data_IF_427149464827
#
_entry.id   IF_427149464827
#
_cell.length_a   1.000
_cell.length_b   1.000
_cell.length_c   1.000
_cell.angle_alpha   90.00
_cell.angle_beta   90.00
_cell.angle_gamma   90.00
#
_symmetry.space_group_name_H-M   'P 1'
#
loop_
_entity.id
_entity.type
_entity.pdbx_description
1 polymer ?
#
# COMPACT_ATOMS: atom_id res chain seq x y z
N UNK A 1 -14.90 4.38 4.96
CA UNK A 1 -13.12 3.94 5.26
C UNK A 1 -12.31 3.65 3.65
N UNK A 2 -10.94 3.92 4.56
CA UNK A 2 -10.33 4.01 3.17
C UNK A 2 -9.93 2.94 2.67
N UNK A 3 -9.69 2.84 1.37
CA UNK A 3 -8.89 1.55 0.51
C UNK A 3 -8.01 1.90 -0.35
N UNK A 4 -6.61 1.62 0.06
CA UNK A 4 -5.76 1.71 -0.86
C UNK A 4 -4.65 0.95 -1.17
N UNK A 5 -4.46 0.92 -2.64
CA UNK A 5 -3.36 0.36 -2.83
C UNK A 5 -2.32 0.70 -3.16
N UNK A 6 -1.14 0.11 -3.16
CA UNK A 6 0.32 0.65 -3.31
C UNK A 6 0.96 0.20 -4.55
N UNK A 7 1.08 0.37 -5.88
CA UNK A 7 1.11 -0.08 -6.86
C UNK A 7 2.67 0.79 -7.11
N UNK A 8 3.18 -0.46 -8.89
CA UNK A 8 3.94 -0.17 -8.95
C UNK A 8 4.58 -0.50 -10.56
N UNK A 9 4.44 0.18 -11.85
CA UNK A 9 4.64 -0.83 -12.65
C UNK A 9 5.90 -1.74 -12.92
N UNK A 10 6.86 -1.59 -12.46
CA UNK A 10 8.05 -2.51 -12.21
C UNK A 10 8.65 -2.71 -10.94
N UNK A 11 9.34 -3.98 -10.89
CA UNK A 11 9.58 -4.23 -9.35
C UNK A 11 10.53 -3.31 -9.08
N UNK A 12 11.48 -3.09 -7.94
CA UNK A 12 12.39 -2.25 -7.51
C UNK A 12 12.44 -0.56 -7.39
N UNK A 13 10.79 -0.55 -7.23
CA UNK A 13 10.73 0.59 -6.71
C UNK A 13 10.13 1.34 -5.33
N UNK A 14 10.22 0.19 -4.84
CA UNK A 14 10.53 0.34 -2.91
C UNK A 14 8.85 1.11 -2.83
N UNK A 15 8.14 0.01 -3.31
CA UNK A 15 6.73 0.29 -3.00
C UNK A 15 6.45 -0.53 -1.60
N UNK A 16 6.73 -2.10 -1.37
CA UNK A 16 6.64 -2.89 0.05
C UNK A 16 7.55 -1.69 1.02
N UNK A 17 8.42 -1.44 1.17
CA UNK A 17 9.11 -0.54 1.94
C UNK A 17 8.42 1.21 2.52
N UNK A 18 7.86 1.81 1.27
CA UNK A 18 7.20 2.98 1.51
C UNK A 18 5.86 2.79 2.22
N UNK A 19 4.98 0.89 1.73
CA UNK A 19 3.85 1.40 2.43
C UNK A 19 4.93 0.57 3.72
N UNK A 20 5.03 -0.37 4.28
CA UNK A 20 5.88 -0.52 5.66
C UNK A 20 5.64 0.40 6.38
N UNK A 21 6.49 1.82 5.74
CA UNK A 21 7.38 3.02 6.89
C UNK A 21 6.27 4.05 6.87
N UNK A 22 5.01 3.66 6.07
CA UNK A 22 3.73 4.52 6.44
C UNK A 22 2.88 4.21 6.51
N UNK A 23 2.70 2.60 7.51
CA UNK A 23 1.89 2.02 8.50
C UNK A 23 1.24 2.74 10.05
N UNK A 24 2.72 2.85 10.62
CA UNK A 24 2.68 3.25 11.57
C UNK A 24 1.88 4.70 11.75
N UNK A 25 2.07 6.23 10.93
CA UNK A 25 1.93 6.98 10.40
C UNK A 25 0.30 7.28 10.20
N UNK A 26 -0.27 6.23 9.32
CA UNK A 26 -1.19 6.27 8.90
C UNK A 26 -2.19 5.49 10.04
N UNK A 27 -1.92 4.38 10.74
CA UNK A 27 -2.76 4.42 12.00
C UNK A 27 -2.77 5.52 13.07
N UNK A 28 -1.57 5.94 13.23
CA UNK A 28 -2.00 7.48 13.89
C UNK A 28 -2.86 8.49 13.07
N UNK A 29 -3.12 8.98 12.27
CA UNK A 29 -3.56 9.57 11.13
C UNK A 29 -5.44 9.21 11.55
N UNK A 30 -5.58 7.94 11.50
CA UNK A 30 -7.00 7.25 11.05
C UNK A 30 -7.52 7.06 12.60
N UNK A 31 -6.59 7.12 13.69
CA UNK A 31 -6.97 6.78 14.87
C UNK A 31 -7.48 5.74 14.61
N UNK A 32 -6.38 4.44 14.69
CA UNK A 32 -6.74 3.25 14.29
C UNK A 32 -6.32 2.83 15.76
N UNK A 33 -7.37 1.41 15.95
CA UNK A 33 -7.31 1.05 17.13
C UNK A 33 -7.93 -0.54 17.40
N UNK A 34 -8.00 -1.48 17.81
CA UNK A 34 -8.29 -2.71 18.08
C UNK A 34 -9.54 -3.21 17.79
N UNK A 35 -10.95 -2.33 18.22
CA UNK A 35 -11.88 -2.36 17.06
C UNK A 35 -12.92 -1.77 16.11
N UNK A 36 -11.50 -0.85 16.01
CA UNK A 36 -11.69 -0.09 14.29
C UNK A 36 -10.11 -0.16 14.10
N UNK A 37 -9.81 -1.34 13.28
CA UNK A 37 -8.44 -1.60 12.90
C UNK A 37 -8.25 -0.98 11.11
N UNK A 38 -6.66 -1.09 10.75
CA UNK A 38 -6.41 -1.05 9.69
C UNK A 38 -6.09 -2.91 9.18
N UNK A 39 -6.75 -3.06 8.39
CA UNK A 39 -6.55 -4.62 7.46
C UNK A 39 -5.49 -4.35 6.63
N UNK A 40 -3.93 -4.66 6.69
CA UNK A 40 -2.96 -4.95 5.40
C UNK A 40 -3.03 -5.81 4.86
N UNK A 41 -3.06 -6.26 3.24
CA UNK A 41 -3.03 -7.18 2.73
C UNK A 41 -1.75 -7.30 1.67
N UNK A 42 -1.21 -8.68 1.86
CA UNK A 42 0.40 -8.76 1.10
C UNK A 42 -0.42 -9.34 -0.12
N UNK A 43 -0.77 -9.00 -1.25
CA UNK A 43 -1.38 -9.35 -2.46
C UNK A 43 0.15 -9.87 -3.77
N UNK A 44 1.39 -9.27 -3.07
CA UNK A 44 2.65 -9.78 -4.18
C UNK A 44 3.11 -11.10 -3.89
N UNK A 45 2.19 -12.07 -4.12
CA UNK A 45 2.05 -13.82 -4.37
C UNK A 45 3.37 -13.76 -4.50
N UNK A 46 4.34 -13.83 -5.32
CA UNK A 46 5.34 -13.90 -5.86
C UNK A 46 6.51 -13.48 -5.15
N UNK A 47 6.80 -12.24 -4.90
CA UNK A 47 7.59 -11.43 -3.89
C UNK A 47 7.58 -11.85 -2.53
N UNK A 48 6.53 -11.74 -2.18
CA UNK A 48 6.12 -11.74 -0.45
C UNK A 48 6.86 -10.46 0.30
N UNK A 49 7.36 -9.64 0.04
CA UNK A 49 8.09 -9.01 0.24
C UNK A 49 8.04 -8.14 2.06
N UNK A 50 6.50 -7.80 1.66
CA UNK A 50 5.59 -7.51 2.86
C UNK A 50 5.68 -8.78 4.08
N UNK A 51 5.45 -9.58 3.27
CA UNK A 51 5.26 -10.97 4.68
C UNK A 51 6.64 -11.35 4.96
N UNK A 52 7.67 -10.81 4.59
CA UNK A 52 8.87 -11.64 5.07
C UNK A 52 9.32 -10.61 6.11
N UNK A 53 9.12 -9.05 6.14
CA UNK A 53 8.90 -8.14 7.12
C UNK A 53 8.43 -8.17 8.13
N UNK A 54 7.01 -9.02 8.40
CA UNK A 54 5.68 -8.78 9.29
C UNK A 54 5.89 -9.76 9.91
N UNK A 55 5.08 -10.14 11.34
CA UNK A 55 4.69 -11.51 11.55
C UNK A 55 3.86 -12.06 10.83
N UNK A 56 3.68 -13.86 10.87
CA UNK A 56 2.99 -14.14 10.02
C UNK A 56 2.50 -15.25 11.54
N UNK A 57 0.79 -15.59 11.10
CA UNK A 57 -0.19 -16.84 11.81
C UNK A 57 0.33 -18.00 11.26
N UNK A 58 1.13 -19.01 11.65
CA UNK A 58 1.04 -20.08 10.63
C UNK A 58 -0.45 -21.07 10.29
N UNK A 59 -0.84 -20.22 11.27
CA UNK A 59 -2.62 -21.35 11.30
C UNK A 59 -3.68 -19.90 11.04
N UNK A 60 -2.93 -19.16 10.29
CA UNK A 60 -4.16 -18.10 10.01
C UNK A 60 -4.55 -17.66 8.33
N UNK A 61 -5.18 -17.09 7.82
CA UNK A 61 -5.63 -17.11 6.63
C UNK A 61 -4.44 -16.33 5.82
N UNK A 62 -4.27 -16.51 4.66
CA UNK A 62 -3.48 -15.81 3.95
C UNK A 62 -4.26 -15.20 2.48
N UNK A 63 -3.53 -14.51 2.17
CA UNK A 63 -3.89 -14.09 0.57
C UNK A 63 -4.27 -14.79 -0.43
N UNK A 64 -3.89 -15.86 -0.68
CA UNK A 64 -4.15 -16.99 -1.77
C UNK A 64 -5.98 -17.18 -1.08
N UNK A 65 -6.14 -16.89 0.10
CA UNK A 65 -7.39 -18.07 0.77
C UNK A 65 -8.09 -16.31 0.53
N UNK A 66 -7.64 -15.67 0.54
CA UNK A 66 -8.61 -14.31 0.48
C UNK A 66 -9.41 -14.02 -0.48
N UNK A 67 -8.22 -13.94 -1.68
CA UNK A 67 -8.78 -14.27 -3.77
C UNK A 67 -9.57 -15.21 -3.65
N UNK A 68 -9.50 -16.41 -3.38
CA UNK A 68 -10.52 -17.33 -3.53
C UNK A 68 -11.87 -17.70 -3.06
N UNK A 69 -11.72 -16.15 -2.11
CA UNK A 69 -13.39 -16.69 -1.06
C UNK A 69 -13.09 -17.86 -0.16
N UNK A 70 -12.07 -17.86 1.17
CA UNK A 70 -12.52 -18.76 2.18
C UNK A 70 -13.81 -18.62 2.81
N UNK A 71 -14.19 -19.59 3.16
CA UNK A 71 -15.31 -19.62 4.76
C UNK A 71 -15.10 -18.67 5.53
N UNK A 72 -14.31 -18.46 5.89
CA UNK A 72 -13.61 -17.89 7.11
C UNK A 72 -14.04 -16.42 6.81
N UNK A 73 -14.58 -15.89 5.43
CA UNK A 73 -14.78 -14.96 4.79
C UNK A 73 -16.13 -14.64 4.52
N UNK A 74 -16.68 -15.30 5.29
CA UNK A 74 -18.22 -15.51 4.69
C UNK A 74 -18.85 -14.17 5.56
N UNK A 75 -19.68 -13.57 5.59
CA UNK A 75 -20.33 -12.20 5.79
C UNK A 75 -21.27 -12.80 7.48
N UNK A 76 -21.24 -13.53 8.15
CA UNK A 76 -21.47 -14.90 9.53
C UNK A 76 -21.78 -13.40 10.69
N UNK A 77 -22.29 -13.35 11.07
CA UNK A 77 -22.59 -12.25 12.00
C UNK A 77 -21.97 -12.85 13.58
N UNK A 78 -21.08 -11.59 13.81
CA UNK A 78 -20.15 -12.01 15.42
C UNK A 78 -20.64 -10.53 15.96
N UNK A 79 -20.76 -10.85 17.36
CA UNK A 79 -21.08 -9.38 18.05
C UNK A 79 -20.05 -8.42 18.19
N UNK A 80 -18.72 -9.13 17.84
CA UNK A 80 -17.36 -8.25 17.98
C UNK A 80 -16.41 -8.90 17.24
N UNK A 81 -15.62 -7.79 16.41
CA UNK A 81 -14.56 -7.86 15.39
C UNK A 81 -13.73 -8.89 16.27
N UNK A 82 -13.23 -9.02 16.83
CA UNK A 82 -12.21 -10.20 17.73
C UNK A 82 -12.78 -11.72 17.46
N UNK A 83 -14.14 -11.53 17.77
CA UNK A 83 -14.81 -13.17 17.93
C UNK A 83 -15.33 -13.66 16.16
N UNK A 84 -14.91 -12.18 15.06
CA UNK A 84 -15.15 -13.08 13.94
C UNK A 84 -14.06 -14.05 13.31
N UNK A 85 -14.79 -15.48 12.39
CA UNK A 85 -13.59 -16.33 11.90
C UNK A 85 -12.87 -15.42 10.99
N UNK A 86 -12.85 -14.37 10.12
CA UNK A 86 -11.54 -13.70 9.76
C UNK A 86 -10.39 -13.47 10.37
N UNK A 87 -11.48 -11.98 11.24
CA UNK A 87 -10.12 -11.10 11.87
C UNK A 87 -9.54 -11.41 13.06
N UNK A 88 -10.21 -12.57 13.70
CA UNK A 88 -9.15 -13.57 14.36
C UNK A 88 -8.25 -14.34 13.85
N UNK A 89 -8.35 -14.72 12.42
CA UNK A 89 -7.04 -15.58 12.09
C UNK A 89 -6.21 -14.68 11.52
N UNK A 90 -5.99 -12.99 11.58
CA UNK A 90 -5.27 -12.13 10.78
C UNK A 90 -3.96 -11.98 12.22
N UNK A 91 -2.76 -11.50 12.21
CA UNK A 91 -1.21 -11.35 12.84
C UNK A 91 -1.57 -9.84 12.89
N UNK A 92 -1.85 -9.84 14.30
CA UNK A 92 -1.29 -7.86 14.75
C UNK A 92 -0.25 -7.44 15.03
N UNK A 93 -0.08 -6.73 14.04
CA UNK A 93 1.46 -5.96 13.68
C UNK A 93 2.00 -4.67 14.41
N UNK A 94 1.49 -4.43 15.25
CA UNK A 94 1.80 -3.03 16.03
C UNK A 94 3.07 -2.72 16.87
N UNK A 95 3.96 -3.72 17.28
CA UNK A 95 5.09 -3.90 17.51
C UNK A 95 6.36 -3.77 16.47
N UNK A 96 6.00 -4.73 15.53
CA UNK A 96 6.76 -4.62 14.02
C UNK A 96 7.03 -3.34 13.46
N UNK A 97 6.01 -2.25 13.48
CA UNK A 97 5.87 -1.37 12.47
C UNK A 97 6.08 -0.32 13.65
N UNK A 98 6.77 -0.33 15.17
CA UNK A 98 7.01 0.38 16.13
C UNK A 98 5.76 1.39 16.76
N UNK A 99 4.50 0.90 16.77
CA UNK A 99 3.44 1.56 16.95
C UNK A 99 3.47 1.48 18.65
N UNK A 100 3.18 2.70 19.27
CA UNK A 100 2.85 2.69 21.23
C UNK A 100 1.69 1.23 21.16
N UNK A 101 2.11 0.64 22.62
CA UNK A 101 1.65 -0.08 23.54
C UNK A 101 0.11 -0.30 23.07
N UNK A 102 -0.61 1.38 23.13
CA UNK A 102 -1.74 1.36 22.78
C UNK A 102 -2.39 1.21 21.65
N UNK A 103 -1.63 1.25 20.85
CA UNK A 103 -2.15 0.98 19.11
C UNK A 103 -1.93 -0.52 18.97
N UNK A 104 -1.60 -1.70 19.85
CA UNK A 104 -0.34 -2.90 18.87
C UNK A 104 -1.83 -3.77 18.62
N UNK A 105 -2.76 -3.73 18.66
CA UNK A 105 -3.81 -4.52 17.71
C UNK A 105 -4.49 -3.21 16.42
N UNK A 106 -4.04 -2.45 16.04
CA UNK A 106 -4.34 -1.24 15.31
C UNK A 106 -4.59 -1.74 14.07
N UNK A 107 -3.56 -2.64 13.42
CA UNK A 107 -3.33 -3.55 12.43
C UNK A 107 -3.09 -4.19 12.09
N UNK A 108 -3.73 -5.30 11.36
CA UNK A 108 -4.32 -6.57 11.33
C UNK A 108 -3.32 -6.89 9.99
N UNK A 109 -2.86 -8.12 10.26
CA UNK A 109 -2.21 -8.35 8.25
C UNK A 109 -2.48 -9.77 7.61
N UNK A 110 -2.86 -9.76 6.50
CA UNK A 110 -2.43 -11.42 5.78
C UNK A 110 -1.88 -10.98 4.96
N UNK A 111 -0.84 -12.49 5.20
CA UNK A 111 0.23 -12.52 4.75
C UNK A 111 0.22 -13.31 3.16
N UNK A 112 1.12 -12.93 2.12
CA UNK A 112 1.16 -13.82 1.01
C UNK A 112 1.30 -15.22 1.33
N UNK A 113 2.00 -15.60 2.66
CA UNK A 113 2.45 -17.07 2.84
C UNK A 113 1.42 -17.97 2.79
N UNK A 114 1.65 -18.73 2.12
CA UNK A 114 0.72 -20.26 1.20
C UNK A 114 1.16 -21.26 2.87
N UNK A 115 0.02 -22.10 2.84
CA UNK A 115 0.44 -23.17 3.05
C UNK A 115 1.33 -23.88 2.64
N UNK A 116 2.14 -24.83 2.55
CA UNK A 116 2.47 -25.95 1.98
C UNK A 116 1.17 -26.59 1.08
N UNK A 117 1.32 -26.93 0.05
CA UNK A 117 0.46 -26.90 -1.13
C UNK A 117 -0.81 -25.78 -1.39
N UNK A 118 -0.65 -24.86 -1.16
CA UNK A 118 -1.78 -24.28 -1.58
C UNK A 118 -0.53 -23.40 -2.99
N UNK A 119 -0.87 -23.80 -3.66
CA UNK A 119 -0.38 -22.89 -5.64
C UNK A 119 -1.31 -21.87 -5.88
N UNK A 120 -1.08 -21.04 -6.16
CA UNK A 120 -1.65 -20.03 -6.87
C UNK A 120 -1.52 -20.23 -8.40
N UNK A 121 -2.62 -20.65 -9.20
CA UNK A 121 -2.35 -20.96 -10.40
C UNK A 121 -3.33 -19.70 -10.82
N UNK A 122 -2.32 -18.65 -11.64
CA UNK A 122 -2.91 -17.48 -12.05
C UNK A 122 -3.45 -17.80 -13.68
N UNK A 123 -3.45 -18.68 -13.66
CA UNK A 123 -4.08 -18.66 -15.43
C UNK A 123 -5.71 -19.53 -15.39
N UNK A 124 -6.25 -19.78 -14.65
CA UNK A 124 -6.96 -20.40 -14.25
C UNK A 124 -8.23 -19.40 -13.41
N UNK A 125 -7.83 -18.44 -12.29
CA UNK A 125 -8.55 -18.53 -11.20
C UNK A 125 -9.43 -16.92 -12.06
N UNK A 126 -10.61 -16.78 -11.70
CA UNK A 126 -11.79 -16.64 -12.29
C UNK A 126 -11.89 -14.49 -12.13
N UNK A 127 -11.22 -13.46 -12.15
CA UNK A 127 -11.05 -12.23 -12.26
C UNK A 127 -12.28 -11.72 -11.45
N UNK A 128 -13.46 -12.54 -11.77
CA UNK A 128 -14.91 -11.97 -10.88
C UNK A 128 -14.66 -12.61 -9.54
N UNK A 129 -14.61 -13.60 -9.50
CA UNK A 129 -14.53 -14.03 -8.15
C UNK A 129 -13.36 -14.03 -7.38
N UNK A 130 -12.22 -13.61 -7.61
CA UNK A 130 -11.23 -12.60 -6.68
C UNK A 130 -12.20 -11.02 -6.49
N UNK A 131 -12.78 -10.51 -7.68
CA UNK A 131 -13.03 -9.42 -7.33
C UNK A 131 -14.64 -9.44 -6.32
N UNK A 132 -15.61 -10.22 -6.21
CA UNK A 132 -16.29 -10.61 -5.52
C UNK A 132 -15.85 -10.81 -3.94
N UNK A 133 -14.66 -11.42 -3.47
CA UNK A 133 -14.36 -12.11 -2.54
C UNK A 133 -13.43 -10.22 -2.29
N UNK A 134 -13.01 -9.67 -2.42
CA UNK A 134 -12.42 -8.16 -2.28
C UNK A 134 -13.44 -7.66 -1.64
N UNK A 135 -14.25 -7.55 -2.67
CA UNK A 135 -15.37 -6.59 -1.72
C UNK A 135 -16.22 -7.59 -1.14
N UNK A 136 -16.57 -8.78 -0.84
CA UNK A 136 -17.00 -9.29 0.85
C UNK A 136 -16.17 -9.12 1.84
N UNK A 137 -14.85 -8.89 1.93
CA UNK A 137 -13.73 -8.13 2.53
C UNK A 137 -13.73 -6.80 2.65
N UNK A 138 -14.28 -6.42 1.91
CA UNK A 138 -14.17 -4.73 1.92
C UNK A 138 -15.70 -4.19 2.52
N UNK A 139 -17.19 -5.44 2.30
CA UNK A 139 -18.03 -5.33 3.32
C UNK A 139 -17.74 -5.34 5.04
N UNK A 140 -17.23 -6.69 4.91
CA UNK A 140 -16.81 -7.14 6.59
C UNK A 140 -16.20 -5.95 7.18
N UNK A 141 -15.25 -5.55 6.77
CA UNK A 141 -14.42 -4.46 6.62
C UNK A 141 -15.24 -2.99 7.78
N UNK A 142 -16.18 -3.11 6.42
CA UNK A 142 -17.31 -1.95 6.39
C UNK A 142 -17.88 -2.02 7.94
N UNK A 143 -18.50 -3.57 8.17
CA UNK A 143 -19.58 -3.95 8.99
C UNK A 143 -18.97 -3.46 10.13
N UNK A 144 -17.04 -3.72 10.54
CA UNK A 144 -16.91 -3.70 11.98
C UNK A 144 -15.97 -2.68 11.96
N UNK A 145 -16.34 -1.26 11.07
CA UNK A 145 -16.21 -0.05 11.18
C UNK A 145 -14.55 -0.49 11.40
N UNK A 146 -13.80 -1.26 9.99
CA UNK A 146 -12.68 -0.79 10.25
C UNK A 146 -12.18 0.62 9.52
N UNK A 147 -11.03 0.83 10.04
CA UNK A 147 -10.44 2.54 9.17
C UNK A 147 -9.85 2.42 7.47
N UNK A 148 -9.28 0.77 7.33
CA UNK A 148 -8.41 1.13 6.03
C UNK A 148 -8.42 -0.16 6.08
N UNK A 149 -8.14 -0.24 4.37
CA UNK A 149 -7.87 -1.74 3.74
C UNK A 149 -6.54 -1.41 3.23
N UNK A 150 -4.96 -1.88 3.64
CA UNK A 150 -4.06 -1.54 2.57
C UNK A 150 -3.30 -2.82 1.81
N UNK A 151 -3.62 -2.01 0.52
CA UNK A 151 -3.05 -3.37 -0.58
C UNK A 151 -1.50 -3.52 -0.79
N UNK A 152 -0.62 -3.91 -0.66
CA UNK A 152 0.71 -4.04 -1.59
C UNK A 152 0.35 -4.97 -2.67
N UNK A 153 0.61 -4.68 -3.63
CA UNK A 153 0.43 -4.97 -4.90
C UNK A 153 1.17 -5.93 -5.90
N UNK A 154 1.61 -6.63 -6.28
CA UNK A 154 2.49 -6.73 -7.56
C UNK A 154 3.43 -5.80 -8.26
N UNK A 155 3.97 -5.62 -9.26
CA UNK A 155 4.75 -4.77 -10.07
C UNK A 155 3.34 -5.40 -11.30
N UNK A 156 3.28 -4.55 -11.90
CA UNK A 156 2.67 -4.22 -13.14
C UNK A 156 1.46 -4.98 -13.30
N UNK A 157 1.42 -6.00 -14.56
CA UNK A 157 -0.40 -6.11 -15.04
C UNK A 157 -1.15 -7.46 -13.87
N UNK A 158 -0.71 -8.07 -12.99
CA UNK A 158 -0.78 -9.32 -12.74
C UNK A 158 -2.36 -9.27 -11.90
N UNK A 159 -3.32 -10.37 -11.65
CA UNK A 159 -4.50 -10.33 -11.84
C UNK A 159 -4.89 -9.68 -10.61
N UNK A 160 -4.04 -9.86 -9.18
CA UNK A 160 -4.36 -10.08 -7.94
C UNK A 160 -4.54 -7.82 -7.54
N UNK A 161 -3.14 -7.79 -8.28
CA UNK A 161 -2.84 -6.38 -8.46
C UNK A 161 -3.60 -5.30 -9.35
N UNK A 162 -4.50 -5.90 -10.46
CA UNK A 162 -5.74 -5.19 -11.01
C UNK A 162 -6.84 -5.29 -10.04
N UNK A 163 -6.79 -6.40 -9.50
CA UNK A 163 -8.49 -6.59 -8.76
C UNK A 163 -8.06 -5.57 -7.54
N UNK A 164 -7.27 -5.45 -6.83
CA UNK A 164 -6.58 -4.65 -5.97
C UNK A 164 -6.95 -3.34 -6.24
N UNK A 165 -6.45 -2.78 -7.58
CA UNK A 165 -6.68 -1.18 -7.96
C UNK A 165 -8.16 -0.90 -8.26
N UNK A 166 -8.89 -1.62 -8.83
CA UNK A 166 -10.12 -1.92 -9.29
C UNK A 166 -10.82 -1.58 -7.73
N UNK A 167 -10.60 -1.95 -7.00
CA UNK A 167 -11.40 -1.84 -5.29
C UNK A 167 -11.15 -0.82 -4.18
N UNK A 168 -9.80 -0.09 -4.59
CA UNK A 168 -9.34 0.78 -3.87
C UNK A 168 -9.95 1.68 -4.41
N UNK A 169 -10.27 3.21 -3.47
CA UNK A 169 -10.65 4.54 -3.53
C UNK A 169 -9.25 5.46 -3.95
N UNK A 170 -8.41 4.89 -2.88
CA UNK A 170 -6.88 5.73 -3.31
C UNK A 170 -5.42 4.82 -3.25
N UNK A 171 -4.86 5.22 -4.71
CA UNK A 171 -3.67 4.44 -5.51
C UNK A 171 -2.64 4.93 -5.00
N UNK A 172 -1.49 4.43 -4.51
CA UNK A 172 -0.10 5.03 -3.90
C UNK A 172 0.54 4.66 -5.87
N UNK A 173 0.77 4.82 -6.27
CA UNK A 173 1.41 5.22 -7.47
C UNK A 173 3.30 5.28 -7.41
N UNK A 174 3.58 4.73 -7.31
CA UNK A 174 5.35 4.33 -6.91
C UNK A 174 6.45 4.42 -7.91
N UNK A 175 6.99 5.00 -8.04
CA UNK A 175 7.49 5.23 -9.54
C UNK A 175 9.40 6.03 -9.22
N UNK A 176 10.36 5.37 -9.78
CA UNK A 176 12.04 5.86 -9.84
C UNK A 176 11.25 6.87 -10.92
N UNK A 177 12.73 7.84 -10.77
CA UNK A 177 12.23 8.92 -11.88
C UNK A 177 13.36 8.56 -12.93
N UNK A 178 13.72 7.41 -13.35
CA UNK A 178 14.18 6.97 -14.64
C UNK A 178 13.00 6.58 -15.52
N UNK A 179 13.74 6.52 -17.17
CA UNK A 179 12.31 7.07 -18.13
C UNK A 179 12.02 5.50 -18.02
N UNK A 180 12.95 4.47 -17.59
CA UNK A 180 11.99 3.38 -17.79
C UNK A 180 10.96 2.67 -17.05
N UNK A 181 10.75 3.34 -15.52
CA UNK A 181 9.75 3.61 -14.62
C UNK A 181 8.76 4.60 -14.52
N UNK A 182 9.47 5.49 -15.31
CA UNK A 182 8.22 6.73 -15.47
C UNK A 182 7.22 6.33 -16.91
N UNK A 183 7.96 6.18 -18.06
CA UNK A 183 7.24 5.61 -19.07
C UNK A 183 6.37 4.25 -19.07
N UNK A 184 6.84 3.30 -18.34
CA UNK A 184 5.99 2.01 -18.26
C UNK A 184 5.12 2.87 -17.44
N UNK A 185 5.18 3.68 -16.54
CA UNK A 185 4.02 4.00 -15.66
C UNK A 185 2.93 4.70 -16.36
N UNK A 186 3.29 5.60 -17.07
CA UNK A 186 2.52 6.10 -17.96
C UNK A 186 1.57 5.82 -19.28
N UNK A 187 2.15 5.06 -19.38
CA UNK A 187 1.60 3.72 -20.49
C UNK A 187 0.69 2.78 -19.95
N UNK A 188 1.22 2.21 -18.63
CA UNK A 188 -0.01 1.50 -17.77
C UNK A 188 -1.15 1.87 -17.26
N UNK A 189 -0.77 3.26 -16.60
CA UNK A 189 -1.68 4.22 -16.36
C UNK A 189 -3.18 4.75 -17.53
N UNK A 190 -2.40 4.66 -18.72
CA UNK A 190 -3.22 5.05 -19.77
C UNK A 190 -4.08 4.08 -20.15
N UNK A 191 -3.48 2.90 -20.20
CA UNK A 191 -4.14 1.50 -20.52
C UNK A 191 -5.20 1.01 -19.42
N UNK A 192 -5.02 1.44 -18.25
CA UNK A 192 -6.08 1.56 -17.02
C UNK A 192 -7.13 2.55 -17.08
N UNK A 193 -7.00 3.57 -17.80
CA UNK A 193 -7.61 4.96 -17.19
C UNK A 193 -9.24 4.61 -16.91
N UNK A 194 -9.75 3.99 -17.94
CA UNK A 194 -11.32 3.78 -17.87
C UNK A 194 -11.37 3.15 -16.23
N UNK A 195 -10.46 2.21 -15.80
CA UNK A 195 -10.80 1.11 -14.69
C UNK A 195 -10.22 2.08 -13.20
N UNK A 196 -9.66 3.24 -13.47
CA UNK A 196 -9.34 4.30 -12.50
C UNK A 196 -10.37 5.49 -12.44
N UNK A 197 -10.97 5.46 -12.95
CA UNK A 197 -11.96 6.83 -12.89
C UNK A 197 -12.44 6.68 -11.53
N UNK A 198 -12.40 7.91 -10.76
CA UNK A 198 -12.95 8.64 -9.71
C UNK A 198 -12.32 7.93 -8.40
N UNK A 199 -11.08 7.56 -8.73
CA UNK A 199 -10.16 7.00 -7.92
C UNK A 199 -8.95 8.22 -7.73
N UNK A 200 -8.61 8.56 -6.81
CA UNK A 200 -7.02 9.35 -6.01
C UNK A 200 -6.09 8.59 -6.58
N UNK A 201 -5.17 9.41 -7.28
CA UNK A 201 -4.20 8.65 -7.58
C UNK A 201 -3.07 9.71 -7.27
N UNK A 202 -2.24 9.35 -6.12
CA UNK A 202 -1.16 9.78 -5.29
C UNK A 202 0.55 9.27 -6.15
N UNK A 203 1.09 10.40 -6.77
CA UNK A 203 2.02 9.99 -7.21
C UNK A 203 3.01 9.72 -6.12
N UNK A 204 4.38 8.72 -6.15
CA UNK A 204 5.27 8.95 -5.47
C UNK A 204 6.88 9.15 -5.90
N UNK A 205 7.30 9.81 -6.06
CA UNK A 205 8.67 9.82 -6.95
C UNK A 205 9.95 8.76 -5.53
N UNK A 206 10.16 8.12 -5.72
CA UNK A 206 10.59 7.16 -4.71
C UNK A 206 12.28 6.89 -5.32
N UNK A 207 13.22 6.79 -4.16
CA UNK A 207 15.12 6.43 -4.73
C UNK A 207 15.07 7.81 -5.55
N UNK A 208 15.03 8.73 -5.21
CA UNK A 208 15.13 9.93 -6.26
C UNK A 208 16.76 10.47 -5.56
N UNK A 209 17.83 9.99 -6.48
CA UNK A 209 19.23 10.32 -6.16
C UNK A 209 19.18 12.10 -5.79
N UNK A 210 19.89 12.27 -4.87
CA UNK A 210 20.80 13.49 -4.80
C UNK A 210 21.18 14.29 -6.16
N UNK A 211 20.56 15.31 -6.64
CA UNK A 211 21.28 16.19 -7.79
C UNK A 211 21.96 17.38 -7.62
N UNK A 212 22.23 18.19 -5.99
CA UNK A 212 22.46 19.20 -5.31
C UNK A 212 24.37 19.57 -6.00
N UNK A 213 23.77 20.32 -6.19
CA UNK A 213 25.18 20.85 -7.13
C UNK A 213 25.92 20.49 -8.72
N UNK A 214 24.47 19.45 -9.43
CA UNK A 214 24.61 19.27 -10.73
C UNK A 214 23.89 19.85 -11.71
N UNK A 215 23.26 21.07 -11.31
CA UNK A 215 22.67 21.63 -12.17
C UNK A 215 21.44 21.50 -13.21
N UNK A 216 20.79 19.89 -12.29
CA UNK A 216 19.41 19.35 -12.37
C UNK A 216 18.11 19.86 -12.27
N UNK A 217 17.10 20.31 -12.74
CA UNK A 217 16.33 21.17 -12.45
C UNK A 217 14.85 19.92 -11.93
N UNK A 218 14.74 19.64 -10.64
CA UNK A 218 14.04 18.74 -10.35
C UNK A 218 12.52 19.49 -10.08
N UNK A 219 12.62 20.45 -9.86
CA UNK A 219 11.01 20.69 -10.00
C UNK A 219 10.47 20.84 -11.06
N UNK A 220 11.43 21.34 -12.27
CA UNK A 220 10.76 20.41 -13.95
C UNK A 220 10.30 19.16 -14.04
N UNK A 221 11.45 18.39 -13.42
CA UNK A 221 10.96 16.60 -13.46
C UNK A 221 9.70 16.59 -12.56
N UNK A 222 9.72 17.21 -11.56
CA UNK A 222 8.18 17.04 -10.74
C UNK A 222 7.07 17.50 -11.65
N UNK A 223 7.36 18.27 -12.41
CA UNK A 223 6.44 19.04 -13.02
C UNK A 223 5.76 18.24 -14.17
N UNK A 224 6.80 18.17 -14.99
CA UNK A 224 6.48 17.25 -16.20
C UNK A 224 6.10 15.46 -15.51
N UNK A 225 6.39 14.96 -14.24
CA UNK A 225 5.79 13.73 -13.70
C UNK A 225 4.18 13.91 -13.76
N UNK A 226 3.97 14.72 -12.89
CA UNK A 226 2.49 15.18 -13.02
C UNK A 226 2.06 15.04 -14.05
N UNK A 227 2.21 16.54 -14.82
CA UNK A 227 1.77 16.53 -16.11
C UNK A 227 1.15 15.64 -17.30
N UNK A 228 2.58 14.81 -17.04
CA UNK A 228 2.39 13.30 -18.02
C UNK A 228 1.63 12.08 -17.24
N UNK A 229 1.55 12.07 -15.92
CA UNK A 229 0.41 11.17 -15.09
C UNK A 229 -1.17 11.52 -15.16
N UNK A 230 -1.21 12.91 -15.36
CA UNK A 230 -2.47 13.14 -15.12
C UNK A 230 -2.89 13.35 -17.14
N UNK A 231 -2.53 13.92 -17.76
CA UNK A 231 -2.29 13.00 -19.36
C UNK A 231 -2.63 12.01 -19.53
N UNK A 232 -2.03 11.08 -18.78
CA UNK A 232 -1.96 9.96 -19.05
C UNK A 232 -3.48 9.14 -18.59
N UNK A 233 -4.35 9.61 -17.69
CA UNK A 233 -5.32 9.38 -16.75
C UNK A 233 -6.82 9.97 -17.62
N UNK A 234 -6.34 11.33 -17.63
CA UNK A 234 -7.44 11.98 -18.85
C UNK A 234 -8.16 11.50 -19.90
N UNK A 235 -9.08 10.72 -19.94
CA UNK A 235 -10.08 10.23 -20.69
C UNK A 235 -10.85 11.48 -21.21
N UNK A 236 -11.58 12.15 -22.39
CA UNK A 236 -12.35 13.24 -22.86
C UNK A 236 -13.35 13.39 -22.35
N UNK A 237 -13.48 12.45 -21.39
CA UNK A 237 -14.69 12.20 -20.61
C UNK A 237 -14.98 12.91 -18.58
N UNK A 238 -13.62 12.37 -18.35
CA UNK A 238 -13.59 12.26 -16.60
C UNK A 238 -12.20 12.84 -16.22
N UNK A 239 -12.28 13.36 -14.89
CA UNK A 239 -11.52 14.48 -14.41
C UNK A 239 -10.75 13.29 -13.85
N UNK A 240 -9.52 12.96 -13.50
CA UNK A 240 -8.99 11.61 -12.42
C UNK A 240 -7.94 12.86 -11.11
N UNK A 241 -8.20 12.59 -10.24
CA UNK A 241 -7.80 13.32 -9.48
C UNK A 241 -6.26 12.76 -9.07
N UNK A 242 -4.74 13.72 -9.51
CA UNK A 242 -3.75 13.43 -8.96
C UNK A 242 -3.03 13.81 -8.28
N UNK A 243 -2.26 13.94 -7.32
CA UNK A 243 -1.41 14.82 -6.57
C UNK A 243 0.29 14.05 -6.43
N UNK A 244 0.83 14.59 -6.74
CA UNK A 244 2.67 14.36 -6.69
C UNK A 244 3.00 14.75 -5.08
N UNK A 245 3.24 13.87 -4.60
CA UNK A 245 3.64 13.76 -2.98
C UNK A 245 5.40 14.18 -3.09
N UNK A 246 5.36 15.35 -3.07
CA UNK A 246 7.13 15.74 -2.71
C UNK A 246 7.28 16.66 -1.77
N UNK A 247 8.28 16.67 -1.03
CA UNK A 247 8.76 17.76 -0.17
C UNK A 247 9.28 19.01 -0.94
N UNK A 248 8.94 20.01 -1.56
CA UNK A 248 9.23 21.39 -2.54
C UNK A 248 9.80 20.28 -3.82
N UNK A 249 11.30 20.50 -3.92
CA UNK A 249 12.54 19.81 -5.06
C UNK A 249 12.57 18.16 -4.38
N UNK A 250 12.20 17.83 -3.45
CA UNK A 250 12.72 16.63 -3.09
C UNK A 250 11.79 15.59 -3.02
N UNK A 251 12.35 14.31 -3.68
CA UNK A 251 11.64 13.03 -3.27
C UNK A 251 12.05 12.02 -2.39
N UNK A 252 11.32 11.29 -1.93
CA UNK A 252 11.98 10.10 -1.31
C UNK A 252 13.41 9.81 -1.47
N UNK A 253 14.18 9.76 -0.91
CA UNK A 253 15.41 9.51 -1.14
C UNK A 253 15.75 8.09 -0.56
N UNK A 254 15.28 6.88 -1.35
CA UNK A 254 15.31 5.61 -0.34
C UNK A 254 16.63 4.89 -0.72
N UNK A 255 18.11 5.78 -0.80
CA UNK A 255 19.24 5.02 -0.99
C UNK A 255 19.74 4.95 0.54
N UNK A 256 19.27 6.29 1.47
CA UNK A 256 19.64 5.69 2.76
C UNK A 256 18.56 4.71 3.59
N UNK A 257 17.38 4.34 3.17
CA UNK A 257 16.34 3.73 3.79
C UNK A 257 17.01 2.55 3.63
N UNK A 258 17.08 2.06 2.48
CA UNK A 258 17.20 0.40 2.26
C UNK A 258 18.57 -0.35 3.45
N UNK A 259 19.45 0.73 3.66
CA UNK A 259 20.32 -0.03 5.28
C UNK A 259 20.50 -0.14 5.50
N UNK A 260 18.87 0.40 6.57
CA UNK A 260 18.49 0.15 7.65
C UNK A 260 17.82 -0.95 7.48
N UNK A 261 17.36 -1.64 6.76
CA UNK A 261 15.81 -2.42 6.60
C UNK A 261 16.17 -3.60 7.12
N UNK A 262 16.42 -3.86 8.31
CA UNK A 262 15.85 -5.10 9.35
C UNK A 262 14.57 -4.09 9.66
N UNK A 263 14.38 -3.25 10.21
CA UNK A 263 13.56 -2.54 10.81
C UNK A 263 12.95 -1.64 10.20
N UNK A 264 11.32 -1.14 10.86
CA UNK A 264 11.25 0.58 10.31
C UNK A 264 12.28 1.17 11.06
N UNK A 265 11.95 2.48 10.72
CA UNK A 265 12.66 3.98 10.98
C UNK A 265 12.10 4.00 12.17
N UNK A 266 10.83 4.29 12.92
CA UNK A 266 10.43 4.68 14.28
C UNK A 266 11.19 3.39 14.84
N UNK A 267 11.41 2.31 15.03
CA UNK A 267 12.34 1.14 15.53
C UNK A 267 13.86 1.38 15.57
N UNK A 268 14.40 2.12 14.58
CA UNK A 268 15.61 2.94 14.19
C UNK A 268 15.74 3.96 15.01
N UNK A 269 14.78 4.52 15.29
CA UNK A 269 14.93 5.92 16.23
C UNK A 269 15.20 5.16 18.19
N UNK A 270 14.58 4.11 18.25
CA UNK A 270 14.85 3.50 19.40
C UNK A 270 15.94 3.13 19.71
N UNK A 271 17.30 2.86 18.33
CA UNK A 271 18.35 2.56 19.19
C UNK A 271 19.18 3.66 18.99
N UNK A 272 18.93 4.41 17.97
CA UNK A 272 20.21 5.94 17.76
C UNK A 272 19.16 7.05 17.27
N UNK A 273 19.50 8.10 17.74
CA UNK A 273 19.33 9.51 16.79
C UNK A 273 18.89 9.34 15.33
N UNK A 274 18.14 9.62 14.56
CA UNK A 274 17.80 9.82 13.29
C UNK A 274 18.87 10.71 12.59
N UNK A 275 19.28 10.27 11.71
CA UNK A 275 20.15 11.51 10.59
C UNK A 275 19.29 12.23 9.79
N UNK A 276 19.80 13.48 9.73
CA UNK A 276 19.01 14.55 8.43
C UNK A 276 17.86 13.59 7.67
N UNK A 277 18.91 12.85 6.44
CA UNK A 277 18.15 12.07 5.62
C UNK A 277 16.83 11.06 6.09
N UNK A 278 17.28 10.39 6.89
CA UNK A 278 15.93 9.86 7.66
C UNK A 278 15.00 10.69 8.66
N UNK A 279 15.27 11.72 9.09
CA UNK A 279 14.52 12.56 9.70
C UNK A 279 13.75 13.15 8.22
N UNK A 280 14.33 13.54 6.80
CA UNK A 280 13.36 13.81 5.49
C UNK A 280 12.34 12.72 5.34
N UNK A 281 13.21 11.67 5.32
CA UNK A 281 12.07 10.30 5.18
C UNK A 281 10.87 10.39 6.05
N UNK A 282 10.75 10.46 7.22
CA UNK A 282 10.10 10.30 8.38
C UNK A 282 8.42 11.64 8.01
N UNK A 283 9.33 12.77 7.28
CA UNK A 283 8.37 13.61 7.26
C UNK A 283 7.36 13.34 6.17
N UNK A 284 8.12 12.72 4.96
CA UNK A 284 7.29 12.17 3.62
C UNK A 284 6.70 11.34 3.77
N UNK A 285 6.76 9.81 5.11
CA UNK A 285 5.55 8.99 5.43
C UNK A 285 4.59 9.53 6.31
N UNK A 286 4.86 10.87 7.21
CA UNK A 286 3.82 11.43 7.72
C UNK A 286 3.09 12.09 6.50
N UNK A 287 3.88 12.89 5.78
CA UNK A 287 2.65 13.41 4.61
C UNK A 287 1.78 12.80 3.92
N UNK A 288 2.47 11.45 3.85
CA UNK A 288 1.64 10.71 2.73
C UNK A 288 0.56 9.95 3.75
N UNK A 289 0.55 9.68 4.75
CA UNK A 289 -0.14 9.66 5.68
C UNK A 289 -1.74 10.27 5.71
N UNK A 290 -0.86 11.58 5.79
CA UNK A 290 -1.98 12.45 6.20
C UNK A 290 -2.96 12.96 4.89
N UNK A 291 -2.30 12.57 3.21
CA UNK A 291 -2.95 12.63 2.09
C UNK A 291 -3.72 11.37 1.97
N UNK A 292 -3.27 10.00 2.57
CA UNK A 292 -4.22 9.13 2.40
C UNK A 292 -5.40 9.49 3.45
N UNK A 293 -5.35 10.20 4.50
CA UNK A 293 -6.53 10.09 5.56
C UNK A 293 -7.52 10.96 4.94
N UNK A 294 -6.79 12.60 4.36
CA UNK A 294 -7.83 13.37 3.80
C UNK A 294 -9.08 12.71 3.13
N UNK A 295 -9.97 12.93 3.21
CA UNK A 295 -11.57 13.06 2.46
C UNK A 295 -11.59 11.93 2.78
N UNK A 296 -11.67 11.28 4.24
CA UNK A 296 -12.38 9.92 4.72
C UNK A 296 -13.17 10.26 5.88
N UNK A 297 -13.55 11.49 6.11
CA UNK A 297 -14.47 11.81 7.11
C UNK A 297 -15.76 12.03 7.23
#
# INVERSE_FOLDING_TARGET
MLKVSFFSYKGGAGRTSLLFNTLPFLAKELNANENEPIIVLDLDLDSKGLSYLLPNKESGINAIQVLRGDRAISLRHSSNIKNHPFFSQLSPIGEEVGLPAELNRSILFVSAHAKEGATYLGENDNYDAERSSMRTVSRLCQEYNCKAIVMDTPAGNQLSGVTALKESNKIVSVMRITNQFRLGTYEFLRQKSHELQNKEIIVVPNAVPDFSGTGFDMGRMFADILTKTTAALEDSSNRVNCTLLTDGNKGINEVNLFKFIEGNLLKLSEIRPLGEDELEAVKMYELLAKELANGNN
#
